data_IF_023344119979
#
_entry.id   IF_023344119979
#
_cell.length_a   1.000
_cell.length_b   1.000
_cell.length_c   1.000
_cell.angle_alpha   90.00
_cell.angle_beta   90.00
_cell.angle_gamma   90.00
#
_symmetry.space_group_name_H-M   'P 1'
#
loop_
_entity.id
_entity.type
_entity.pdbx_description
1 polymer ?
#
# COMPACT_ATOMS: atom_id res chain seq x y z
N UNK A 1 26.11 -62.05 -15.77
CA UNK A 1 24.61 -61.04 -15.01
C UNK A 1 24.56 -59.73 -15.55
N UNK A 2 25.25 -59.26 -16.70
CA UNK A 2 25.40 -57.66 -16.77
C UNK A 2 24.36 -56.89 -17.41
N UNK A 3 23.01 -58.15 -18.10
CA UNK A 3 23.08 -57.77 -19.80
C UNK A 3 21.00 -57.16 -19.47
N UNK A 4 20.86 -57.24 -17.94
CA UNK A 4 19.02 -56.33 -17.48
C UNK A 4 19.17 -54.88 -17.44
N UNK A 5 20.35 -54.20 -16.92
CA UNK A 5 20.51 -53.07 -16.60
C UNK A 5 20.31 -51.85 -17.88
N UNK A 6 20.44 -52.21 -19.38
CA UNK A 6 20.48 -51.43 -20.49
C UNK A 6 19.35 -50.92 -20.66
N UNK A 7 18.20 -51.97 -20.37
CA UNK A 7 16.63 -51.61 -20.81
C UNK A 7 15.80 -50.48 -19.95
N UNK A 8 16.45 -50.56 -18.90
CA UNK A 8 15.96 -49.34 -18.52
C UNK A 8 16.19 -47.94 -18.28
N UNK A 9 17.08 -47.39 -19.61
CA UNK A 9 17.78 -46.53 -19.57
C UNK A 9 16.87 -45.65 -21.22
N UNK A 10 16.20 -46.82 -22.54
CA UNK A 10 15.84 -46.73 -23.46
C UNK A 10 14.47 -46.28 -23.36
N UNK A 11 13.40 -45.97 -22.14
CA UNK A 11 12.59 -45.05 -22.06
C UNK A 11 11.85 -43.90 -21.75
N UNK A 12 12.97 -43.31 -22.37
CA UNK A 12 12.99 -42.04 -22.12
C UNK A 12 12.41 -40.95 -23.43
N UNK A 13 11.15 -40.96 -23.39
CA UNK A 13 10.18 -40.80 -24.68
C UNK A 13 10.37 -39.06 -24.32
N UNK A 14 11.70 -38.42 -24.88
CA UNK A 14 11.30 -36.99 -24.94
C UNK A 14 10.68 -36.09 -25.27
N UNK A 15 10.49 -35.05 -23.86
CA UNK A 15 9.93 -34.15 -25.01
C UNK A 15 10.07 -33.29 -26.03
N UNK A 16 8.73 -33.52 -27.02
CA UNK A 16 8.93 -32.68 -28.00
C UNK A 16 9.41 -30.98 -28.05
N UNK A 17 10.06 -30.26 -29.23
CA UNK A 17 9.87 -29.08 -28.76
C UNK A 17 8.50 -28.38 -29.50
N UNK A 18 7.97 -29.07 -30.13
CA UNK A 18 6.65 -28.08 -30.45
C UNK A 18 5.60 -28.20 -28.98
N UNK A 19 5.55 -29.14 -28.09
CA UNK A 19 5.12 -29.57 -27.12
C UNK A 19 5.78 -28.39 -26.17
N UNK A 20 6.36 -27.92 -25.84
CA UNK A 20 7.19 -26.73 -25.06
C UNK A 20 6.47 -25.21 -25.85
N UNK A 21 6.71 -25.66 -27.52
CA UNK A 21 6.84 -24.03 -28.14
C UNK A 21 5.22 -23.89 -27.62
N UNK A 22 4.50 -24.84 -27.70
CA UNK A 22 2.87 -24.54 -27.39
C UNK A 22 2.42 -23.62 -26.31
N UNK A 23 3.38 -24.44 -24.86
CA UNK A 23 3.04 -23.88 -24.19
C UNK A 23 3.73 -22.47 -23.76
N UNK A 24 5.06 -22.15 -23.96
CA UNK A 24 5.25 -20.82 -23.94
C UNK A 24 4.23 -19.57 -24.71
N UNK A 25 3.83 -19.77 -25.61
CA UNK A 25 2.74 -19.22 -26.39
C UNK A 25 1.28 -18.84 -26.02
N UNK A 26 0.83 -19.92 -24.89
CA UNK A 26 0.03 -20.10 -24.19
C UNK A 26 0.21 -19.13 -22.99
N UNK A 27 1.22 -19.54 -22.72
CA UNK A 27 1.61 -18.49 -21.31
C UNK A 27 2.16 -17.33 -21.39
N UNK A 28 2.61 -16.64 -22.55
CA UNK A 28 2.75 -15.07 -23.12
C UNK A 28 1.34 -14.61 -23.21
N UNK A 29 0.49 -14.76 -24.04
CA UNK A 29 -0.67 -14.43 -24.09
C UNK A 29 -1.62 -14.21 -22.48
N UNK A 30 -1.31 -15.12 -21.67
CA UNK A 30 -2.00 -14.97 -20.37
C UNK A 30 -1.44 -13.43 -19.56
N UNK A 31 -0.12 -13.97 -19.77
CA UNK A 31 1.08 -12.84 -19.17
C UNK A 31 0.63 -11.25 -19.79
N UNK A 32 0.61 -11.44 -20.91
CA UNK A 32 0.32 -9.75 -21.51
C UNK A 32 -0.99 -9.36 -21.38
N UNK A 33 -1.81 -10.56 -20.35
CA UNK A 33 -3.18 -9.37 -20.25
C UNK A 33 -3.15 -9.35 -18.74
N UNK A 34 -2.51 -10.31 -17.47
CA UNK A 34 -2.09 -10.89 -16.56
C UNK A 34 -1.16 -9.78 -15.67
N UNK A 35 -0.55 -9.37 -16.33
CA UNK A 35 0.73 -8.27 -16.14
C UNK A 35 0.48 -6.96 -15.31
N UNK A 36 -0.16 -6.03 -16.74
CA UNK A 36 -1.10 -4.72 -16.53
C UNK A 36 -2.50 -4.44 -15.54
N UNK A 37 -3.17 -5.77 -15.55
CA UNK A 37 -4.00 -5.93 -14.40
C UNK A 37 -3.87 -6.01 -12.80
N UNK A 38 -2.40 -6.71 -12.81
CA UNK A 38 -2.12 -7.08 -11.31
C UNK A 38 -1.33 -5.82 -11.11
N UNK A 39 -1.06 -4.80 -11.79
CA UNK A 39 -0.07 -4.03 -11.69
C UNK A 39 -1.42 -2.82 -10.75
N UNK A 40 -2.06 -2.66 -10.90
CA UNK A 40 -3.18 -2.00 -11.10
C UNK A 40 -3.81 -2.29 -9.54
N UNK A 41 -4.08 -3.70 -9.82
CA UNK A 41 -4.41 -4.09 -8.12
C UNK A 41 -3.41 -4.30 -7.25
N UNK A 42 -2.33 -4.14 -7.10
CA UNK A 42 -0.73 -3.71 -6.07
C UNK A 42 -1.13 -2.25 -6.05
N UNK A 43 -1.21 -1.47 -7.23
CA UNK A 43 -1.22 -0.26 -6.85
C UNK A 43 -2.62 0.43 -5.71
N UNK A 44 -3.46 0.13 -5.93
CA UNK A 44 -4.50 0.28 -5.27
C UNK A 44 -4.60 -0.46 -3.94
N UNK A 45 -3.68 -1.52 -3.62
CA UNK A 45 -3.44 -1.75 -2.48
C UNK A 45 -2.54 -0.96 -1.78
N UNK A 46 -1.58 -0.72 -2.29
CA UNK A 46 -0.91 0.32 -1.74
C UNK A 46 -1.29 1.28 -1.26
N UNK A 47 -2.05 1.91 -2.02
CA UNK A 47 -3.15 3.24 -1.80
C UNK A 47 -3.66 3.29 -0.67
N UNK A 48 -4.39 1.82 -0.66
CA UNK A 48 -5.11 1.42 0.52
C UNK A 48 -4.32 1.30 1.67
N UNK A 49 -3.46 0.75 1.71
CA UNK A 49 -2.48 0.56 2.67
C UNK A 49 -2.13 1.88 3.21
N UNK A 50 -1.23 2.96 2.79
CA UNK A 50 -1.52 4.32 2.85
C UNK A 50 -2.31 5.04 4.02
N UNK A 51 -3.38 5.06 3.13
CA UNK A 51 -4.89 5.55 3.43
C UNK A 51 -4.97 4.80 5.12
N UNK A 52 -5.01 3.42 5.86
CA UNK A 52 -5.10 2.67 6.59
C UNK A 52 -4.27 3.67 7.69
N UNK A 53 -3.00 3.93 7.12
CA UNK A 53 -1.87 3.95 8.08
C UNK A 53 -2.19 5.91 8.07
N UNK A 54 -2.82 6.36 7.39
CA UNK A 54 -3.26 7.87 7.67
C UNK A 54 -4.30 8.24 8.27
N UNK A 55 -4.95 7.16 8.28
CA UNK A 55 -6.38 7.02 9.76
C UNK A 55 -5.40 6.47 11.05
N UNK A 56 -4.82 5.85 10.99
CA UNK A 56 -3.84 5.44 12.53
C UNK A 56 -3.28 6.69 13.30
N UNK A 57 -2.52 7.17 12.11
CA UNK A 57 -1.91 8.89 12.14
C UNK A 57 -2.88 9.52 13.17
N UNK A 58 -4.28 9.88 12.30
CA UNK A 58 -5.69 10.79 13.17
C UNK A 58 -5.57 10.23 14.05
N UNK A 59 -5.87 8.54 14.40
CA UNK A 59 -6.61 8.18 15.73
C UNK A 59 -5.45 8.73 16.99
N UNK A 60 -4.23 8.45 16.50
CA UNK A 60 -2.94 8.50 17.15
C UNK A 60 -2.81 10.20 17.54
N UNK A 61 -3.07 11.14 16.61
CA UNK A 61 -3.37 12.29 17.16
C UNK A 61 -4.81 12.77 18.12
N UNK A 62 -5.64 11.77 18.11
CA UNK A 62 -6.49 11.98 19.38
C UNK A 62 -6.27 11.27 20.42
N UNK A 63 -5.31 10.32 20.19
CA UNK A 63 -4.61 10.03 21.80
C UNK A 63 -3.92 10.76 22.48
N UNK A 64 -3.02 11.68 21.55
CA UNK A 64 -2.33 12.37 22.00
C UNK A 64 -3.12 13.35 22.77
N UNK A 65 -4.44 14.10 21.91
CA UNK A 65 -4.89 15.45 23.05
C UNK A 65 -5.76 15.01 23.71
N UNK A 66 -6.00 13.62 24.10
CA UNK A 66 -6.92 13.22 25.20
C UNK A 66 -6.10 12.82 26.28
N UNK A 67 -4.74 12.46 26.19
CA UNK A 67 -3.83 12.65 27.30
C UNK A 67 -2.85 13.95 27.44
N UNK A 68 -3.02 14.45 26.67
CA UNK A 68 -2.44 16.22 26.69
C UNK A 68 -3.13 17.14 26.61
N UNK A 69 -3.31 18.30 26.22
CA UNK A 69 -3.95 19.65 25.97
C UNK A 69 -3.82 19.71 24.30
N UNK A 70 -4.38 20.58 23.53
CA UNK A 70 -4.35 20.83 22.55
C UNK A 70 -3.45 21.74 22.38
N UNK A 71 -2.64 21.69 21.42
CA UNK A 71 -0.77 22.79 21.76
C UNK A 71 -1.52 24.06 21.38
N UNK A 72 -0.81 25.21 21.49
CA UNK A 72 -1.11 26.54 21.32
C UNK A 72 -1.91 26.80 20.14
N UNK A 73 -0.91 26.51 19.22
CA UNK A 73 -1.10 26.47 17.33
C UNK A 73 -2.09 25.44 17.00
N UNK A 74 -2.46 24.77 17.39
CA UNK A 74 -3.15 23.20 16.74
C UNK A 74 -2.73 22.36 16.12
N UNK A 75 -1.55 22.02 16.34
CA UNK A 75 -0.78 21.51 15.15
C UNK A 75 0.08 20.53 16.02
N UNK A 76 -0.07 18.96 15.69
CA UNK A 76 0.57 17.96 16.49
C UNK A 76 1.30 17.41 15.23
N UNK A 77 2.94 17.52 15.92
CA UNK A 77 4.14 17.17 15.27
C UNK A 77 4.22 16.13 14.84
N UNK A 78 4.88 14.90 13.94
CA UNK A 78 4.92 13.64 13.68
C UNK A 78 5.39 12.99 15.15
N UNK A 79 6.80 13.98 15.69
CA UNK A 79 7.63 13.22 16.78
C UNK A 79 6.38 13.32 18.13
N UNK A 80 5.46 13.76 18.01
CA UNK A 80 4.14 13.30 19.28
C UNK A 80 3.51 12.36 18.88
N UNK A 81 2.93 12.21 17.85
CA UNK A 81 2.01 11.09 17.24
C UNK A 81 2.57 9.85 17.22
N UNK A 82 4.26 9.62 16.84
CA UNK A 82 4.96 8.58 16.83
C UNK A 82 5.03 7.69 18.04
N UNK A 83 4.85 8.37 19.31
CA UNK A 83 5.01 7.71 20.56
C UNK A 83 3.36 6.74 21.12
N UNK A 84 2.16 7.12 19.87
CA UNK A 84 0.73 6.83 20.11
C UNK A 84 0.66 5.97 18.79
N UNK A 85 2.04 5.40 18.28
CA UNK A 85 1.97 4.37 17.14
C UNK A 85 2.96 2.92 17.55
N UNK A 86 1.82 1.48 17.44
CA UNK A 86 2.61 0.51 17.34
C UNK A 86 3.41 0.09 16.19
N UNK A 87 3.26 0.42 15.74
CA UNK A 87 3.82 0.03 13.97
C UNK A 87 4.21 1.42 13.25
N UNK A 88 5.26 0.99 12.75
CA UNK A 88 5.61 2.14 11.64
C UNK A 88 4.62 2.24 10.39
N UNK A 89 4.42 3.55 9.80
CA UNK A 89 3.64 4.16 9.15
C UNK A 89 4.49 4.54 8.35
N UNK A 90 3.77 4.21 6.59
CA UNK A 90 4.49 3.99 5.53
C UNK A 90 3.89 5.55 5.17
N UNK A 91 4.46 7.04 6.05
CA UNK A 91 4.03 8.28 5.91
C UNK A 91 5.12 8.80 5.94
N UNK A 92 6.34 9.68 5.07
CA UNK A 92 7.72 10.41 5.20
C UNK A 92 7.42 11.28 6.23
N UNK A 93 6.46 12.12 6.00
CA UNK A 93 6.39 13.76 6.83
C UNK A 93 4.97 13.57 7.48
N UNK A 94 4.63 14.07 8.19
CA UNK A 94 2.89 14.26 8.48
C UNK A 94 2.84 15.51 9.52
N UNK A 95 1.56 16.04 9.70
CA UNK A 95 1.17 16.67 11.17
C UNK A 95 -0.11 16.52 10.85
N UNK A 96 -0.65 16.85 12.19
CA UNK A 96 -1.97 16.91 12.38
C UNK A 96 -2.39 17.98 12.77
N UNK A 97 -3.20 18.83 12.08
CA UNK A 97 -3.81 20.10 12.90
C UNK A 97 -5.40 20.12 13.65
N UNK A 98 -5.57 20.58 14.59
CA UNK A 98 -6.51 20.37 15.28
C UNK A 98 -7.22 21.64 15.54
N UNK A 99 -8.97 21.40 15.39
CA UNK A 99 -9.52 23.11 15.59
C UNK A 99 -10.75 22.29 15.94
N UNK A 100 -11.47 23.32 16.77
CA UNK A 100 -13.07 23.02 17.21
C UNK A 100 -13.69 23.60 16.56
N UNK A 101 -15.01 23.15 15.59
CA UNK A 101 -15.90 23.17 14.98
C UNK A 101 -17.37 22.92 15.90
N UNK A 102 -18.69 23.74 15.53
CA UNK A 102 -19.39 22.85 16.32
C UNK A 102 -19.13 22.53 17.63
N UNK A 103 -18.76 22.72 18.81
CA UNK A 103 -18.63 21.93 19.93
C UNK A 103 -17.91 20.47 19.73
N UNK A 104 -16.91 20.21 18.59
CA UNK A 104 -16.22 19.06 18.07
C UNK A 104 -15.09 19.73 17.67
N UNK A 105 -14.31 18.54 17.99
CA UNK A 105 -12.65 18.73 17.75
C UNK A 105 -12.53 17.81 16.45
N UNK A 106 -12.58 18.69 15.00
CA UNK A 106 -11.92 18.15 14.21
C UNK A 106 -10.34 18.12 13.81
N UNK A 107 -9.73 16.97 13.23
CA UNK A 107 -8.49 16.71 12.81
C UNK A 107 -8.52 16.73 11.41
N UNK A 108 -7.18 16.86 11.06
CA UNK A 108 -6.95 17.11 9.56
C UNK A 108 -5.33 16.56 9.47
N UNK A 109 -4.86 15.59 8.69
CA UNK A 109 -3.55 15.25 8.19
C UNK A 109 -3.23 16.04 7.52
N UNK A 110 -1.97 16.53 7.21
CA UNK A 110 -1.78 16.74 6.35
C UNK A 110 -0.54 16.18 6.21
N UNK A 111 0.21 15.39 5.17
CA UNK A 111 1.06 14.61 4.99
C UNK A 111 1.53 13.72 3.74
N UNK A 112 2.67 13.20 3.36
CA UNK A 112 2.77 12.60 2.30
C UNK A 112 3.33 11.34 2.33
N UNK A 113 2.75 10.25 1.95
CA UNK A 113 3.02 8.83 2.24
C UNK A 113 3.31 7.64 1.11
N UNK A 114 4.47 7.07 0.86
CA UNK A 114 5.03 6.56 -0.05
C UNK A 114 5.57 4.92 0.14
N UNK A 115 4.95 4.60 -0.95
CA UNK A 115 5.12 2.88 -0.98
C UNK A 115 5.29 2.65 -2.43
N UNK A 116 6.88 1.88 -2.70
CA UNK A 116 7.12 1.27 -3.79
C UNK A 116 6.77 1.99 -4.78
N UNK A 117 7.10 3.24 -5.30
CA UNK A 117 6.82 4.07 -6.80
C UNK A 117 5.65 4.66 -6.31
N UNK A 118 4.53 4.55 -5.51
CA UNK A 118 3.00 5.10 -4.93
C UNK A 118 3.40 5.97 -4.34
N UNK A 119 2.57 7.30 -4.83
CA UNK A 119 2.87 8.86 -3.52
C UNK A 119 1.71 9.02 -3.67
N UNK A 120 1.27 8.99 -2.14
CA UNK A 120 0.07 10.19 -1.73
C UNK A 120 0.01 10.69 -1.15
N UNK A 121 -0.88 11.96 -1.09
CA UNK A 121 -0.57 12.98 -0.61
C UNK A 121 -1.68 13.69 0.13
N UNK A 122 -1.81 13.73 1.12
CA UNK A 122 -2.82 14.14 1.82
C UNK A 122 -2.81 16.05 2.23
N UNK A 123 -3.51 16.90 1.92
CA UNK A 123 -3.82 17.84 2.42
C UNK A 123 -5.13 18.16 3.26
N UNK A 124 -5.17 18.69 4.50
CA UNK A 124 -6.32 19.00 5.14
C UNK A 124 -7.08 17.94 5.29
N UNK A 125 -6.59 16.58 5.05
CA UNK A 125 -7.39 15.19 5.18
C UNK A 125 -8.43 15.04 6.35
N UNK A 126 -9.74 14.60 6.35
CA UNK A 126 -10.09 14.04 7.82
C UNK A 126 -10.10 12.91 7.12
N UNK A 127 -10.69 11.86 8.59
CA UNK A 127 -10.99 10.13 8.71
C UNK A 127 -11.97 10.16 7.68
N UNK A 128 -13.48 10.62 7.55
CA UNK A 128 -14.19 10.57 6.49
C UNK A 128 -13.85 11.03 5.02
N UNK A 129 -13.03 11.93 4.57
CA UNK A 129 -12.41 12.37 3.41
C UNK A 129 -11.63 11.21 2.85
N UNK A 130 -10.82 10.23 3.90
CA UNK A 130 -9.71 9.41 3.67
C UNK A 130 -10.50 8.26 3.29
N UNK A 131 -11.58 7.65 4.16
CA UNK A 131 -12.47 6.81 3.55
C UNK A 131 -13.08 6.97 2.45
N UNK A 132 -13.70 8.07 2.19
CA UNK A 132 -14.38 8.29 0.92
C UNK A 132 -13.81 7.87 -0.33
N UNK A 133 -14.56 6.79 -1.14
CA UNK A 133 -13.84 6.64 -2.51
C UNK A 133 -14.04 7.77 -3.36
N UNK A 134 -14.74 8.81 -3.13
CA UNK A 134 -14.44 9.38 -4.29
C UNK A 134 -14.09 10.85 -3.90
N UNK A 135 -12.72 10.89 -2.74
CA UNK A 135 -12.12 11.56 -2.24
C UNK A 135 -11.04 11.35 -3.25
N UNK A 136 -10.57 12.20 -4.17
CA UNK A 136 -9.22 12.18 -4.88
C UNK A 136 -8.06 12.80 -4.18
N UNK A 137 -7.14 11.98 -3.87
CA UNK A 137 -5.80 12.66 -3.62
C UNK A 137 -4.88 12.44 -4.58
N UNK A 138 -3.98 13.96 -4.58
CA UNK A 138 -2.77 13.33 -5.44
C UNK A 138 -1.63 12.48 -5.12
N UNK A 139 -1.95 11.69 -6.03
CA UNK A 139 -1.43 10.28 -6.11
C UNK A 139 -0.51 10.52 -7.59
N UNK A 140 0.76 10.30 -7.41
CA UNK A 140 2.05 9.90 -8.41
C UNK A 140 2.31 8.53 -8.52
N UNK A 141 2.56 8.36 -9.25
CA UNK A 141 3.71 7.04 -9.70
C UNK A 141 4.69 7.31 -10.42
N UNK A 142 6.23 6.70 -9.79
CA UNK A 142 7.04 7.11 -10.28
C UNK A 142 7.33 5.52 -10.69
N UNK A 143 7.36 5.66 -12.02
CA UNK A 143 8.28 4.34 -12.97
C UNK A 143 9.37 4.57 -13.12
#
# INVERSE_FOLDING_TARGET
>A
MLHKKRKLLKNQKGFTLIELLAVIVILAIIAAIAIPAINTIIKHSKISAIKSDAVQVINAAKLYVSSNSVPDEGIIQKTDIDKYLDDEVNLSSYTVTVSESDGKMVYKLNGTGEDDGVTVTFKDATIGGINDKSTKYDTTVNK
#
